data_IF_117126396550
#
_entry.id   IF_117126396550
#
_cell.length_a   1.000
_cell.length_b   1.000
_cell.length_c   1.000
_cell.angle_alpha   90.00
_cell.angle_beta   90.00
_cell.angle_gamma   90.00
#
_symmetry.space_group_name_H-M   'P 1'
#
loop_
_entity.id
_entity.type
_entity.pdbx_description
1 polymer ?
#
# COMPACT_ATOMS: atom_id res chain seq x y z
N UNK A 1 27.08 76.32 -24.83
CA UNK A 1 26.45 76.08 -26.52
C UNK A 1 26.25 74.41 -26.74
N UNK A 2 24.82 74.67 -26.79
CA UNK A 2 24.41 73.09 -27.31
C UNK A 2 23.96 72.02 -26.55
N UNK A 3 23.39 71.69 -25.64
CA UNK A 3 22.32 70.60 -25.75
C UNK A 3 21.66 69.92 -26.59
N UNK A 4 21.56 68.69 -26.11
CA UNK A 4 21.10 67.60 -26.63
C UNK A 4 20.18 66.61 -25.96
N UNK A 5 18.59 67.01 -25.92
CA UNK A 5 17.74 66.17 -24.98
C UNK A 5 17.93 64.67 -25.74
N UNK A 6 17.69 63.83 -25.01
CA UNK A 6 17.10 62.68 -25.57
C UNK A 6 16.69 62.04 -24.34
N UNK A 7 14.84 61.91 -24.56
CA UNK A 7 14.15 61.55 -23.41
C UNK A 7 14.24 59.69 -23.23
N UNK A 8 14.41 59.52 -22.15
CA UNK A 8 14.23 58.38 -21.31
C UNK A 8 12.42 57.65 -21.82
N UNK A 9 12.22 56.35 -22.70
CA UNK A 9 10.95 56.23 -22.76
C UNK A 9 10.65 54.88 -21.50
N UNK A 10 10.32 55.21 -20.83
CA UNK A 10 9.85 54.27 -19.44
C UNK A 10 8.46 53.66 -20.34
N UNK A 11 9.09 52.10 -20.58
CA UNK A 11 8.15 51.04 -20.56
C UNK A 11 7.72 50.12 -19.02
N UNK A 12 6.47 50.11 -19.31
CA UNK A 12 6.09 49.26 -17.98
C UNK A 12 6.18 47.94 -18.09
N UNK A 13 7.11 47.46 -17.32
CA UNK A 13 6.92 46.22 -17.04
C UNK A 13 5.88 46.02 -17.06
N UNK A 14 4.32 45.18 -17.24
CA UNK A 14 3.74 44.51 -16.68
C UNK A 14 4.24 42.93 -16.34
N UNK A 15 4.51 43.20 -14.84
CA UNK A 15 4.93 42.05 -14.49
C UNK A 15 3.52 40.62 -14.48
N UNK A 16 3.50 40.61 -15.45
CA UNK A 16 2.54 38.77 -14.90
C UNK A 16 2.82 37.71 -13.96
N UNK A 17 1.82 38.36 -13.19
CA UNK A 17 1.87 37.55 -11.92
C UNK A 17 0.84 36.09 -12.40
N UNK A 18 1.71 35.63 -13.16
CA UNK A 18 0.76 33.89 -13.47
C UNK A 18 1.14 33.22 -11.70
N UNK A 19 -0.32 33.69 -10.83
CA UNK A 19 -0.70 32.57 -9.63
C UNK A 19 -0.98 31.34 -10.34
N UNK A 20 0.45 30.31 -10.23
CA UNK A 20 -0.01 29.10 -10.54
C UNK A 20 -0.87 28.78 -8.98
N UNK A 21 -1.96 28.98 -9.07
CA UNK A 21 -2.91 27.81 -8.23
C UNK A 21 -2.87 26.64 -8.61
N UNK A 22 -1.83 26.35 -7.65
CA UNK A 22 -1.68 24.46 -7.35
C UNK A 22 -2.82 24.21 -6.55
N UNK A 23 -4.16 23.74 -7.21
CA UNK A 23 -4.98 23.16 -7.00
C UNK A 23 -4.58 22.01 -5.77
N UNK A 24 -4.59 22.82 -4.74
CA UNK A 24 -3.78 21.59 -3.47
C UNK A 24 -4.95 20.25 -3.98
N UNK A 25 -4.60 19.14 -4.30
CA UNK A 25 -4.59 17.84 -4.55
C UNK A 25 -5.66 17.43 -3.32
N UNK A 26 -7.11 17.00 -3.84
CA UNK A 26 -8.27 16.46 -3.02
C UNK A 26 -7.50 14.82 -2.38
N UNK A 27 -7.40 15.59 -1.10
CA UNK A 27 -6.70 14.28 0.12
C UNK A 27 -7.85 13.13 -0.01
N UNK A 28 -9.20 13.35 -0.44
CA UNK A 28 -10.53 12.14 0.20
C UNK A 28 -11.36 11.89 -1.35
N UNK A 29 -10.54 11.92 -2.02
CA UNK A 29 -10.37 10.84 -3.22
C UNK A 29 -12.28 11.48 -3.97
N UNK A 30 -12.56 10.85 -3.92
CA UNK A 30 -14.03 10.70 -4.82
C UNK A 30 -15.07 10.86 -3.67
N UNK A 31 -14.87 11.08 -2.20
CA UNK A 31 -15.44 11.40 -1.14
C UNK A 31 -15.79 12.72 -1.18
N UNK A 32 -16.88 13.15 -0.55
CA UNK A 32 -17.30 14.57 0.41
C UNK A 32 -16.86 14.33 1.53
N UNK A 33 -15.82 15.53 2.24
CA UNK A 33 -15.83 15.76 3.68
C UNK A 33 -15.40 13.90 4.13
N UNK A 34 -14.36 13.13 3.50
CA UNK A 34 -13.41 12.13 4.17
C UNK A 34 -12.85 12.22 4.92
N UNK A 35 -12.01 13.62 5.35
CA UNK A 35 -11.45 13.93 6.79
C UNK A 35 -12.10 14.18 7.80
N UNK A 36 -13.53 14.43 7.85
CA UNK A 36 -14.47 14.71 8.74
C UNK A 36 -14.28 16.55 9.26
N UNK A 37 -13.10 17.62 8.31
CA UNK A 37 -12.98 18.74 9.33
C UNK A 37 -14.41 19.58 9.14
N UNK A 38 -15.19 18.80 7.96
CA UNK A 38 -16.32 20.04 8.10
C UNK A 38 -17.62 19.59 9.16
N UNK A 39 -17.58 20.13 9.94
CA UNK A 39 -18.48 20.29 11.34
C UNK A 39 -19.57 20.60 10.77
N UNK A 40 -20.65 19.90 11.20
CA UNK A 40 -22.00 20.08 11.34
C UNK A 40 -22.15 22.05 11.67
N UNK A 41 -23.16 22.25 10.95
CA UNK A 41 -23.64 24.22 11.31
C UNK A 41 -24.49 24.17 11.99
N UNK A 42 -23.89 24.43 13.43
CA UNK A 42 -24.64 25.46 14.42
C UNK A 42 -24.08 24.30 16.06
N UNK A 43 -22.53 23.24 15.57
CA UNK A 43 -22.26 22.66 17.14
C UNK A 43 -21.10 23.91 17.54
N UNK A 44 -21.39 24.19 19.27
CA UNK A 44 -20.69 24.69 20.48
C UNK A 44 -19.11 23.71 20.11
N UNK A 45 -18.32 24.29 19.93
CA UNK A 45 -16.76 23.30 20.08
C UNK A 45 -15.96 22.53 21.88
N UNK A 46 -17.20 22.06 22.33
CA UNK A 46 -16.56 21.90 23.55
C UNK A 46 -17.30 20.24 24.11
N UNK A 47 -18.79 19.88 23.42
CA UNK A 47 -19.61 18.72 23.54
C UNK A 47 -19.23 17.45 22.38
N UNK A 48 -18.87 16.12 23.09
CA UNK A 48 -19.33 15.17 21.75
C UNK A 48 -20.84 15.46 21.11
N UNK A 49 -20.66 15.41 20.01
CA UNK A 49 -22.02 15.64 19.22
C UNK A 49 -22.16 14.19 18.78
N UNK A 50 -23.49 13.57 19.35
CA UNK A 50 -24.22 12.75 19.57
C UNK A 50 -24.92 13.05 18.18
N UNK A 51 -24.98 11.93 17.22
CA UNK A 51 -25.73 12.10 16.04
C UNK A 51 -26.70 10.69 16.16
N UNK A 52 -28.07 10.93 16.60
CA UNK A 52 -29.00 9.71 16.82
C UNK A 52 -30.27 10.70 15.38
N UNK A 53 -29.80 10.29 14.38
CA UNK A 53 -30.53 10.45 12.79
C UNK A 53 -29.84 10.41 11.57
N UNK A 54 -30.99 10.39 10.79
CA UNK A 54 -30.31 11.00 9.49
C UNK A 54 -29.18 12.43 9.34
N UNK A 55 -27.82 12.35 8.80
CA UNK A 55 -27.21 13.10 8.25
C UNK A 55 -26.58 14.50 9.09
N UNK A 56 -25.78 13.92 9.70
CA UNK A 56 -25.35 15.55 11.10
C UNK A 56 -24.37 15.97 10.42
N UNK A 57 -22.99 14.79 9.66
CA UNK A 57 -21.55 15.12 9.14
C UNK A 57 -22.03 14.82 7.76
N UNK A 58 -21.57 16.41 7.45
CA UNK A 58 -21.62 16.92 5.86
C UNK A 58 -21.09 15.48 5.07
N UNK A 59 -22.25 15.13 3.95
CA UNK A 59 -21.33 14.33 2.85
C UNK A 59 -21.85 13.11 3.43
N UNK A 60 -21.73 12.75 4.58
CA UNK A 60 -22.47 11.48 5.15
C UNK A 60 -23.80 10.85 5.82
N UNK A 61 -24.03 9.49 5.31
CA UNK A 61 -25.49 9.44 6.19
C UNK A 61 -25.11 8.84 7.29
N UNK A 62 -25.16 9.20 8.90
CA UNK A 62 -25.38 8.36 10.10
C UNK A 62 -26.57 7.21 10.32
N UNK A 63 -26.43 6.05 10.73
CA UNK A 63 -27.15 5.15 11.65
C UNK A 63 -26.68 4.50 12.78
N UNK A 64 -27.75 4.74 14.06
CA UNK A 64 -27.33 4.62 15.11
C UNK A 64 -26.28 5.61 15.62
N UNK A 65 -25.71 5.25 16.75
CA UNK A 65 -24.84 6.00 17.50
C UNK A 65 -23.21 6.57 17.01
N UNK A 66 -23.71 7.34 16.82
CA UNK A 66 -22.06 8.52 15.86
C UNK A 66 -21.84 9.85 16.51
N UNK A 67 -20.60 9.53 16.60
CA UNK A 67 -19.74 10.86 17.59
C UNK A 67 -18.74 11.43 16.78
N UNK A 68 -18.90 12.96 16.41
CA UNK A 68 -17.88 13.58 16.03
C UNK A 68 -16.66 13.66 17.03
N UNK A 69 -15.73 13.05 16.84
CA UNK A 69 -14.86 13.54 17.85
C UNK A 69 -13.57 14.38 17.97
N UNK A 70 -12.94 15.00 18.71
CA UNK A 70 -12.02 16.34 18.69
C UNK A 70 -10.67 15.50 19.44
N UNK A 71 -9.64 16.10 18.60
CA UNK A 71 -8.25 15.48 19.07
C UNK A 71 -8.34 15.97 20.32
N UNK A 72 -7.25 15.20 21.01
CA UNK A 72 -7.06 15.91 22.86
C UNK A 72 -8.32 15.91 23.37
N UNK A 73 -9.81 14.86 23.21
CA UNK A 73 -10.82 14.62 23.99
C UNK A 73 -10.29 13.35 25.13
N UNK A 74 -11.00 13.30 26.19
CA UNK A 74 -10.78 11.96 27.07
C UNK A 74 -11.67 11.11 26.49
N UNK A 75 -11.59 9.92 25.76
CA UNK A 75 -12.58 8.58 25.67
C UNK A 75 -12.15 7.36 26.57
N UNK A 76 -12.79 6.56 27.47
CA UNK A 76 -12.48 5.63 27.73
C UNK A 76 -11.32 5.49 28.64
N UNK A 77 -10.60 6.62 28.87
CA UNK A 77 -9.65 6.96 30.12
C UNK A 77 -8.52 7.62 29.24
N UNK A 78 -8.84 7.58 27.72
CA UNK A 78 -7.37 8.08 26.90
C UNK A 78 -7.48 9.04 26.22
N UNK A 79 -6.46 9.60 25.94
CA UNK A 79 -5.91 11.30 24.93
C UNK A 79 -6.61 10.74 23.66
N UNK A 80 -7.85 10.75 23.09
CA UNK A 80 -7.73 10.25 21.54
C UNK A 80 -6.55 11.55 21.04
N UNK A 81 -5.62 11.13 19.74
CA UNK A 81 -5.33 12.37 18.83
C UNK A 81 -5.29 11.87 17.44
N UNK A 82 -6.11 12.45 16.99
CA UNK A 82 -6.56 11.98 14.91
C UNK A 82 -5.44 12.07 14.82
N UNK A 83 -5.43 11.22 13.48
CA UNK A 83 -4.37 11.19 12.29
C UNK A 83 -3.88 12.07 11.84
N UNK A 84 -4.92 12.79 11.27
CA UNK A 84 -5.15 13.88 9.90
C UNK A 84 -6.39 15.36 10.72
N UNK A 85 -5.86 16.48 10.95
CA UNK A 85 -6.95 17.54 11.36
C UNK A 85 -6.81 17.44 13.01
N UNK A 86 -8.24 17.40 13.02
CA UNK A 86 -8.72 17.96 14.37
C UNK A 86 -10.19 16.80 14.66
N UNK A 87 -10.85 16.32 13.87
CA UNK A 87 -11.86 15.70 14.08
C UNK A 87 -11.70 14.14 13.29
N UNK A 88 -12.78 13.06 14.09
CA UNK A 88 -12.43 12.01 13.72
C UNK A 88 -13.94 11.20 13.91
N UNK A 89 -14.35 10.07 13.75
CA UNK A 89 -16.10 9.48 13.74
C UNK A 89 -15.46 8.53 14.37
N UNK A 90 -16.40 8.29 15.91
CA UNK A 90 -16.53 7.13 16.07
C UNK A 90 -17.84 6.63 15.91
N UNK A 91 -17.99 5.09 16.04
CA UNK A 91 -18.76 4.44 15.67
C UNK A 91 -19.74 3.46 16.92
N UNK A 92 -20.37 4.15 17.21
CA UNK A 92 -21.32 3.04 18.60
C UNK A 92 -20.92 1.77 18.53
N UNK A 93 -22.51 0.89 19.16
CA UNK A 93 -22.99 -0.24 18.99
C UNK A 93 -23.63 -0.45 18.04
N UNK A 94 -23.67 -1.01 16.43
CA UNK A 94 -23.96 -0.97 15.48
C UNK A 94 -24.49 -0.46 14.46
N UNK A 95 -23.71 0.82 14.92
CA UNK A 95 -23.62 2.42 14.43
C UNK A 95 -23.19 2.37 12.98
N UNK A 96 -23.58 2.79 12.02
CA UNK A 96 -23.21 2.96 10.67
C UNK A 96 -23.07 4.24 9.64
N UNK A 97 -21.77 4.70 9.12
CA UNK A 97 -21.52 6.11 7.87
C UNK A 97 -21.61 5.41 7.05
N UNK A 98 -22.27 6.14 5.88
CA UNK A 98 -22.20 5.85 4.67
C UNK A 98 -22.11 7.19 3.28
N UNK A 99 -21.67 6.71 2.40
CA UNK A 99 -22.15 8.21 1.34
C UNK A 99 -22.20 7.20 0.10
N UNK A 100 -23.01 8.09 -0.59
CA UNK A 100 -23.37 7.33 -2.18
C UNK A 100 -22.17 7.81 -3.16
N UNK A 101 -21.51 7.36 -3.83
CA UNK A 101 -20.72 7.79 -4.78
C UNK A 101 -21.22 7.40 -6.57
N UNK A 102 -20.36 8.15 -7.22
CA UNK A 102 -21.06 7.90 -8.71
C UNK A 102 -19.77 7.49 -8.89
N UNK A 103 -19.21 6.12 -9.44
CA UNK A 103 -17.81 5.29 -9.82
C UNK A 103 -18.38 4.73 -11.49
N UNK A 104 -17.03 4.74 -12.14
CA UNK A 104 -17.49 3.86 -13.57
C UNK A 104 -17.40 2.58 -13.40
N UNK A 105 -18.87 2.02 -13.52
CA UNK A 105 -19.18 0.12 -13.51
C UNK A 105 -18.46 -0.81 -14.13
N UNK A 106 -17.75 -1.42 -13.59
CA UNK A 106 -16.64 -2.71 -14.05
C UNK A 106 -14.92 -1.86 -13.51
N UNK A 107 -14.81 -0.80 -13.28
CA UNK A 107 -13.85 -0.12 -12.57
C UNK A 107 -13.59 -0.94 -11.45
N UNK A 108 -11.95 -1.22 -10.94
CA UNK A 108 -11.70 -1.57 -9.46
C UNK A 108 -11.16 0.02 -8.91
N UNK A 109 -11.72 0.09 -7.33
CA UNK A 109 -11.90 1.08 -6.51
C UNK A 109 -10.89 0.91 -5.60
N UNK A 110 -9.86 1.08 -4.78
CA UNK A 110 -9.31 1.00 -3.62
C UNK A 110 -9.47 2.12 -2.24
N UNK A 111 -10.60 1.82 -1.40
CA UNK A 111 -10.82 2.55 0.07
C UNK A 111 -9.47 2.46 0.82
N UNK A 112 -8.91 3.46 1.32
CA UNK A 112 -8.22 3.67 2.03
C UNK A 112 -8.73 4.56 3.50
N UNK A 113 -8.48 4.13 4.92
CA UNK A 113 -8.69 5.18 5.71
C UNK A 113 -7.72 4.75 6.91
N UNK A 114 -7.63 5.46 7.85
CA UNK A 114 -7.26 5.73 9.02
C UNK A 114 -8.12 4.92 10.11
N UNK A 115 -7.74 3.71 10.58
CA UNK A 115 -8.50 3.39 12.11
C UNK A 115 -8.19 3.17 13.54
N UNK A 116 -8.96 3.04 14.07
CA UNK A 116 -8.66 2.55 15.81
C UNK A 116 -9.21 2.24 16.49
N UNK A 117 -9.17 1.92 17.78
CA UNK A 117 -10.02 1.34 18.70
C UNK A 117 -9.25 2.38 19.92
N UNK A 118 -11.26 2.16 20.52
CA UNK A 118 -11.46 3.09 21.47
C UNK A 118 -11.39 2.51 23.13
N UNK A 119 -11.62 1.44 22.94
CA UNK A 119 -11.28 0.86 24.38
C UNK A 119 -10.24 -0.57 23.74
N UNK A 120 -10.33 -1.35 25.37
CA UNK A 120 -9.28 -2.50 25.51
C UNK A 120 -9.90 -3.61 25.07
N UNK A 121 -11.42 -3.54 24.25
CA UNK A 121 -12.12 -4.51 23.81
C UNK A 121 -11.96 -5.06 22.68
N UNK A 122 -12.74 -6.25 22.28
CA UNK A 122 -12.40 -7.09 20.84
C UNK A 122 -13.13 -5.82 19.69
N UNK A 123 -12.40 -4.66 19.39
CA UNK A 123 -13.39 -3.38 18.58
C UNK A 123 -12.71 -4.24 16.99
N UNK A 124 -13.60 -4.06 16.15
CA UNK A 124 -13.81 -4.37 15.03
C UNK A 124 -14.40 -3.18 14.22
N UNK A 125 -14.42 -3.33 12.52
CA UNK A 125 -14.45 -2.60 11.75
C UNK A 125 -15.14 -3.20 10.66
N UNK A 126 -16.28 -3.16 9.62
CA UNK A 126 -16.80 -3.46 9.13
C UNK A 126 -16.80 -2.22 7.43
N UNK A 127 -15.69 -2.70 6.45
CA UNK A 127 -16.05 -1.74 5.19
C UNK A 127 -16.81 -2.51 3.96
N UNK A 128 -17.79 -2.08 3.39
CA UNK A 128 -18.43 -2.38 2.67
C UNK A 128 -18.97 -1.51 1.58
N UNK A 129 -19.32 -1.87 0.36
CA UNK A 129 -20.19 -1.55 -0.74
C UNK A 129 -20.29 -2.85 -1.24
N UNK A 130 -21.59 -2.84 -1.26
CA UNK A 130 -22.25 -3.96 -1.41
C UNK A 130 -22.55 -4.74 -2.53
N UNK A 131 -22.36 -5.70 -3.17
CA UNK A 131 -22.45 -6.70 -2.51
C UNK A 131 -20.84 -7.17 -1.78
N UNK A 132 -19.68 -6.34 -1.80
CA UNK A 132 -18.53 -7.14 -1.44
C UNK A 132 -18.47 -6.02 0.18
N UNK A 133 -18.13 -6.81 1.21
CA UNK A 133 -17.74 -6.35 2.04
C UNK A 133 -16.40 -7.16 2.89
N UNK A 134 -15.55 -5.99 4.24
CA UNK A 134 -14.45 -6.75 4.83
C UNK A 134 -14.76 -6.47 6.42
N UNK A 135 -14.76 -7.14 7.12
CA UNK A 135 -14.36 -6.89 8.37
C UNK A 135 -12.43 -6.87 8.90
N UNK A 136 -12.25 -5.60 9.16
CA UNK A 136 -11.36 -5.68 9.64
C UNK A 136 -11.08 -5.96 11.40
N UNK A 137 -10.27 -6.33 12.27
CA UNK A 137 -9.96 -6.73 13.48
C UNK A 137 -9.03 -5.63 13.75
N UNK A 138 -9.14 -4.85 14.74
CA UNK A 138 -8.52 -4.01 15.35
C UNK A 138 -8.01 -3.95 16.56
N UNK A 139 -7.99 -5.21 17.07
CA UNK A 139 -6.92 -5.72 18.56
C UNK A 139 -5.86 -5.52 18.15
N UNK A 140 -5.04 -6.06 16.73
CA UNK A 140 -3.77 -5.53 16.99
C UNK A 140 -3.13 -4.52 16.06
N UNK A 141 -3.08 -3.43 16.91
CA UNK A 141 -2.39 -1.98 16.51
C UNK A 141 -0.92 -2.54 15.64
N UNK A 142 -0.12 -2.43 15.05
CA UNK A 142 1.02 -1.92 14.82
C UNK A 142 1.52 -0.55 14.96
N UNK A 143 1.07 0.46 15.21
CA UNK A 143 1.26 1.56 15.88
C UNK A 143 1.13 2.56 17.14
N UNK A 144 2.33 2.43 17.48
CA UNK A 144 2.34 2.91 19.05
C UNK A 144 1.32 4.35 19.14
N UNK A 145 0.68 5.17 18.40
CA UNK A 145 -0.30 5.96 18.59
C UNK A 145 -1.62 5.67 18.81
N UNK A 146 -1.64 4.33 18.56
CA UNK A 146 -3.17 3.50 18.21
C UNK A 146 -3.77 3.72 17.06
N UNK A 147 -3.58 4.25 16.26
CA UNK A 147 -4.09 4.20 14.34
C UNK A 147 -2.87 3.41 13.76
N UNK A 148 -3.52 2.62 12.51
CA UNK A 148 -3.20 2.22 11.60
C UNK A 148 -3.86 2.72 10.37
N UNK A 149 -3.31 3.02 9.26
CA UNK A 149 -4.18 3.07 7.98
C UNK A 149 -4.40 2.11 7.39
N UNK A 150 -5.25 1.80 6.52
CA UNK A 150 -5.88 0.24 5.83
C UNK A 150 -6.40 0.72 4.26
N UNK A 151 -6.05 -0.35 3.41
CA UNK A 151 -7.15 -0.50 2.27
C UNK A 151 -7.69 -1.21 2.25
N UNK A 152 -8.81 -1.19 1.57
CA UNK A 152 -9.65 -2.11 0.82
C UNK A 152 -9.88 -1.98 -0.55
N UNK A 153 -10.50 -2.99 -1.34
CA UNK A 153 -10.90 -2.74 -3.08
C UNK A 153 -12.03 -3.50 -2.72
N UNK A 154 -12.98 -2.74 -4.00
CA UNK A 154 -14.01 -3.50 -4.48
C UNK A 154 -13.79 -3.19 -6.19
N UNK A 155 -14.71 -4.13 -7.02
CA UNK A 155 -14.96 -4.17 -8.47
C UNK A 155 -16.32 -3.49 -8.12
N UNK A 156 -16.59 -2.08 -8.91
CA UNK A 156 -17.95 -1.24 -9.00
C UNK A 156 -19.21 -2.63 -10.28
N UNK A 157 -20.10 -2.44 -9.36
CA UNK A 157 -21.24 -3.71 -10.02
C UNK A 157 -22.07 -2.71 -10.80
N UNK A 158 -22.22 -1.66 -10.55
CA UNK A 158 -22.87 -0.25 -11.05
C UNK A 158 -22.26 0.98 -11.02
N UNK A 159 -22.69 2.11 -11.65
CA UNK A 159 -22.29 3.37 -11.75
C UNK A 159 -22.71 4.27 -10.45
N UNK A 160 -23.64 3.60 -9.62
CA UNK A 160 -23.99 4.40 -8.09
C UNK A 160 -23.43 3.63 -7.17
N UNK A 161 -22.68 3.85 -6.29
CA UNK A 161 -22.49 2.93 -5.09
C UNK A 161 -22.43 3.23 -4.04
N UNK A 162 -22.91 2.51 -2.62
CA UNK A 162 -22.85 3.44 -1.22
C UNK A 162 -21.60 2.25 -0.62
N UNK A 163 -20.69 3.34 -0.12
CA UNK A 163 -19.77 2.92 0.36
C UNK A 163 -20.00 3.41 1.70
N UNK A 164 -19.95 2.09 2.98
CA UNK A 164 -20.25 2.06 4.21
C UNK A 164 -19.29 1.55 5.10
N UNK A 165 -19.18 2.43 6.22
CA UNK A 165 -18.05 1.65 7.64
C UNK A 165 -19.37 2.08 8.71
N UNK A 166 -19.01 0.19 9.35
CA UNK A 166 -19.94 -0.06 10.44
C UNK A 166 -19.16 -0.32 11.22
N UNK A 167 -19.57 -0.58 12.90
CA UNK A 167 -19.38 -1.20 13.87
C UNK A 167 -20.24 -2.49 13.91
N UNK A 168 -19.63 -3.48 13.53
CA UNK A 168 -20.48 -5.21 14.16
C UNK A 168 -20.20 -5.49 15.42
N UNK A 169 -19.87 -4.55 16.40
CA UNK A 169 -19.30 -5.10 17.66
C UNK A 169 -20.87 -4.75 18.42
N UNK A 170 -20.88 -4.97 19.66
CA UNK A 170 -21.75 -4.42 20.78
C UNK A 170 -20.54 -4.98 21.82
N UNK A 171 -20.14 -3.44 22.23
CA UNK A 171 -19.19 -3.31 23.20
C UNK A 171 -20.59 -3.20 24.43
N UNK A 172 -20.02 -3.81 25.92
CA UNK A 172 -20.51 -3.09 26.98
C UNK A 172 -20.44 -1.65 27.38
N UNK A 173 -19.58 -1.07 27.41
CA UNK A 173 -19.23 0.13 27.47
C UNK A 173 -19.68 1.10 25.67
N UNK A 174 -21.19 1.90 26.56
CA UNK A 174 -21.43 2.88 25.03
C UNK A 174 -20.35 3.44 24.46
N UNK A 175 -19.54 4.01 25.35
CA UNK A 175 -18.42 5.14 24.64
C UNK A 175 -17.37 4.42 23.79
N UNK A 176 -17.70 3.23 24.04
CA UNK A 176 -16.45 2.36 23.07
C UNK A 176 -16.93 1.93 21.75
N UNK A 177 -16.30 1.71 20.76
CA UNK A 177 -16.38 1.51 19.61
C UNK A 177 -15.39 1.84 18.44
N UNK A 178 -14.68 1.47 17.45
CA UNK A 178 -14.37 1.76 16.48
C UNK A 178 -14.28 3.26 15.86
N UNK A 179 -12.89 4.16 16.05
CA UNK A 179 -13.12 5.46 15.35
C UNK A 179 -12.10 5.21 14.00
N UNK A 180 -12.57 5.87 13.04
CA UNK A 180 -12.14 6.34 11.65
C UNK A 180 -11.88 8.05 11.54
N UNK A 181 -10.80 7.67 10.51
CA UNK A 181 -10.17 9.30 9.86
C UNK A 181 -9.90 9.06 8.42
N UNK A 182 -9.54 10.20 7.69
CA UNK A 182 -8.83 10.29 6.52
C UNK A 182 -9.07 9.12 5.54
N UNK A 183 -10.54 9.30 5.27
CA UNK A 183 -11.39 8.25 4.51
C UNK A 183 -11.06 8.58 3.06
N UNK A 184 -10.42 7.93 2.14
CA UNK A 184 -10.53 8.55 0.67
C UNK A 184 -10.53 7.22 -0.21
N UNK A 185 -10.66 7.57 -1.40
CA UNK A 185 -11.38 6.66 -2.86
C UNK A 185 -10.26 7.10 -3.57
N UNK A 186 -9.87 5.76 -4.24
CA UNK A 186 -9.04 6.34 -5.62
C UNK A 186 -8.94 4.75 -6.89
N UNK A 187 -9.88 4.95 -7.91
CA UNK A 187 -9.82 4.22 -8.71
C UNK A 187 -8.41 3.46 -8.87
N UNK A 188 -8.28 2.53 -9.40
CA UNK A 188 -6.92 1.80 -9.61
C UNK A 188 -6.82 1.29 -10.60
N UNK A 189 -5.67 0.55 -11.31
CA UNK A 189 -5.55 0.18 -12.70
C UNK A 189 -4.81 -1.23 -12.40
N UNK A 190 -4.88 -2.23 -13.57
CA UNK A 190 -3.99 -3.73 -13.44
C UNK A 190 -3.14 -2.82 -14.35
N UNK A 191 -1.74 -2.81 -14.56
CA UNK A 191 -0.95 -2.53 -14.94
C UNK A 191 -0.64 -3.51 -15.97
N UNK A 192 -0.47 -2.96 -17.63
CA UNK A 192 0.10 -4.22 -18.49
C UNK A 192 1.00 -4.86 -18.69
N UNK A 193 0.72 -5.99 -18.49
CA UNK A 193 1.99 -7.23 -18.24
C UNK A 193 2.87 -7.17 -19.43
N UNK A 194 4.28 -6.67 -19.34
CA UNK A 194 5.19 -6.47 -19.30
C UNK A 194 6.06 -7.43 -20.61
N UNK A 195 6.31 -7.52 -21.70
CA UNK A 195 6.31 -8.65 -23.11
C UNK A 195 7.45 -9.52 -22.37
N UNK A 196 8.57 -9.41 -21.61
CA UNK A 196 9.41 -10.17 -21.15
C UNK A 196 9.01 -10.34 -19.31
N UNK A 197 7.97 -9.90 -19.19
CA UNK A 197 8.17 -10.32 -17.53
C UNK A 197 6.74 -10.84 -17.06
N UNK A 198 6.81 -11.58 -16.51
CA UNK A 198 5.80 -12.90 -16.30
C UNK A 198 4.88 -11.81 -15.05
N UNK A 199 5.49 -11.28 -14.25
CA UNK A 199 4.34 -10.44 -12.97
C UNK A 199 3.91 -9.03 -13.46
N UNK A 200 2.80 -8.74 -13.19
CA UNK A 200 1.98 -7.89 -13.05
C UNK A 200 2.27 -6.74 -11.82
N UNK A 201 2.43 -5.50 -12.33
CA UNK A 201 2.87 -4.67 -10.72
C UNK A 201 3.67 -5.10 -10.04
N UNK A 202 4.81 -5.36 -10.77
CA UNK A 202 5.85 -5.64 -9.79
C UNK A 202 6.95 -4.87 -9.78
N UNK A 203 7.18 -3.68 -9.74
CA UNK A 203 7.23 -2.07 -9.55
C UNK A 203 5.97 -1.61 -8.00
N UNK A 204 5.11 -2.07 -7.83
CA UNK A 204 4.38 -1.36 -7.27
C UNK A 204 3.63 -0.10 -7.11
N UNK A 205 4.03 0.57 -8.47
CA UNK A 205 3.64 1.57 -8.72
C UNK A 205 1.73 1.83 -8.84
N UNK A 206 1.34 0.68 -9.14
CA UNK A 206 -0.51 0.94 -8.76
C UNK A 206 -0.64 0.51 -7.15
N UNK A 207 -1.35 1.49 -7.06
CA UNK A 207 -1.75 0.49 -5.27
C UNK A 207 -2.58 1.84 -5.10
N UNK A 208 -3.09 1.32 -3.89
CA UNK A 208 -4.20 2.45 -2.58
C UNK A 208 -3.83 3.94 -2.60
N UNK A 209 -4.52 4.73 -2.28
CA UNK A 209 -4.60 6.19 -1.96
C UNK A 209 -3.17 6.45 -1.03
N UNK A 210 -2.49 6.91 -1.26
CA UNK A 210 -1.63 7.53 0.14
C UNK A 210 -1.52 8.74 0.84
N UNK A 211 -2.08 8.95 1.93
CA UNK A 211 -2.34 10.38 2.47
C UNK A 211 -1.05 11.27 2.82
N UNK A 212 -0.65 12.09 2.43
CA UNK A 212 0.11 12.90 2.56
C UNK A 212 1.19 13.36 4.03
N UNK A 213 0.28 12.90 5.01
CA UNK A 213 0.40 13.33 6.43
C UNK A 213 0.51 11.77 7.31
N UNK A 214 0.20 10.53 6.12
CA UNK A 214 0.53 9.63 6.91
C UNK A 214 1.54 9.10 6.72
N UNK A 215 2.22 9.41 7.79
CA UNK A 215 3.98 8.75 7.89
C UNK A 215 4.14 7.19 8.01
N UNK A 216 3.06 6.89 8.26
CA UNK A 216 2.89 5.40 8.79
C UNK A 216 2.52 4.29 7.49
N UNK A 217 2.31 4.51 6.47
CA UNK A 217 2.13 3.58 5.01
C UNK A 217 0.56 3.43 5.22
N UNK A 218 0.39 2.15 4.63
CA UNK A 218 -0.79 1.77 4.19
C UNK A 218 -0.70 0.01 4.55
N UNK A 219 -1.77 -0.45 5.55
CA UNK A 219 -1.75 -1.87 5.51
C UNK A 219 -2.74 -2.69 4.60
N UNK A 220 -2.61 -3.37 4.02
CA UNK A 220 -3.23 -4.31 3.43
C UNK A 220 -3.86 -5.40 3.98
N UNK A 221 -5.15 -5.56 4.29
CA UNK A 221 -5.22 -6.74 4.98
C UNK A 221 -5.78 -7.68 3.99
N UNK A 222 -5.84 -8.82 4.77
CA UNK A 222 -6.10 -10.33 3.77
C UNK A 222 -7.19 -9.93 2.51
N UNK A 223 -6.56 -10.29 1.67
CA UNK A 223 -7.34 -10.18 0.43
C UNK A 223 -6.72 -11.55 -0.75
N UNK A 224 -7.25 -12.42 -0.79
CA UNK A 224 -7.51 -13.71 -1.65
C UNK A 224 -7.61 -13.99 -2.93
N UNK A 225 -8.33 -12.72 -3.56
CA UNK A 225 -8.49 -12.61 -4.98
C UNK A 225 -7.84 -11.47 -5.49
N UNK A 226 -7.46 -12.00 -6.73
CA UNK A 226 -6.50 -10.83 -7.48
C UNK A 226 -6.97 -9.81 -8.04
N UNK A 227 -8.50 -10.18 -8.34
CA UNK A 227 -9.24 -9.28 -9.45
C UNK A 227 -9.87 -8.12 -8.36
N UNK A 228 -9.90 -8.18 -7.17
CA UNK A 228 -10.37 -7.17 -6.48
C UNK A 228 -9.50 -6.71 -4.79
N UNK A 229 -8.07 -6.68 -5.28
CA UNK A 229 -6.62 -6.50 -4.55
C UNK A 229 -6.67 -5.32 -4.79
N UNK A 230 -6.51 -4.22 -3.64
CA UNK A 230 -5.96 -2.87 -3.41
C UNK A 230 -4.58 -2.94 -3.91
N UNK A 231 -4.28 -4.03 -3.94
CA UNK A 231 -2.27 -4.33 -4.48
C UNK A 231 -2.90 -4.86 -6.08
N UNK A 232 -2.88 -4.30 -7.14
CA UNK A 232 -3.04 -4.84 -8.56
C UNK A 232 -2.36 -6.05 -8.74
N UNK A 233 -2.94 -6.83 -9.46
CA UNK A 233 -1.81 -8.66 -9.31
C UNK A 233 -1.89 -8.86 -8.41
N UNK A 234 -1.63 -8.83 -7.07
CA UNK A 234 -0.94 -9.08 -5.95
C UNK A 234 -1.90 -9.67 -5.29
N UNK A 235 -2.21 -11.12 -4.38
CA UNK A 235 -2.95 -11.62 -3.34
C UNK A 235 -2.31 -11.12 -2.13
N UNK A 236 -3.00 -10.76 -1.08
CA UNK A 236 -2.30 -10.62 0.38
C UNK A 236 -3.15 -11.87 1.22
N UNK A 237 -1.87 -13.08 1.25
CA UNK A 237 -2.40 -14.49 2.05
C UNK A 237 -2.43 -14.34 3.30
N UNK A 238 -2.11 -13.42 4.34
CA UNK A 238 -2.15 -13.65 5.83
C UNK A 238 -2.93 -11.87 6.65
N UNK A 239 -3.84 -12.41 7.81
CA UNK A 239 -4.17 -11.26 8.69
C UNK A 239 -3.24 -10.20 8.64
N UNK A 240 -1.83 -10.20 8.79
CA UNK A 240 -1.06 -9.33 9.25
C UNK A 240 -0.40 -9.04 8.14
N UNK A 241 -0.25 -7.29 7.99
CA UNK A 241 1.08 -6.61 8.02
C UNK A 241 1.78 -7.32 6.98
N UNK A 242 1.37 -6.60 5.28
CA UNK A 242 1.95 -6.08 4.43
C UNK A 242 1.59 -4.50 4.30
N UNK A 243 2.62 -3.90 4.10
CA UNK A 243 2.77 -2.29 4.07
C UNK A 243 2.97 -2.03 2.96
N UNK A 244 2.34 -0.94 2.02
CA UNK A 244 2.62 -0.36 1.39
C UNK A 244 2.77 1.26 1.41
N UNK A 245 4.18 1.61 0.55
CA UNK A 245 4.95 2.48 1.72
C UNK A 245 5.39 3.59 0.34
N UNK A 246 5.56 4.60 0.18
CA UNK A 246 6.25 5.85 -0.47
C UNK A 246 7.37 6.09 -0.56
N UNK A 247 7.82 7.00 -1.69
CA UNK A 247 9.20 7.44 -1.03
C UNK A 247 9.10 8.69 -0.72
N UNK A 248 8.05 9.62 -0.07
CA UNK A 248 8.48 10.34 0.48
C UNK A 248 8.53 10.49 1.86
N UNK A 249 7.58 9.29 2.37
CA UNK A 249 8.32 9.52 4.12
C UNK A 249 8.94 8.20 4.41
N UNK A 250 9.16 7.14 3.32
CA UNK A 250 10.26 6.07 3.45
C UNK A 250 11.67 6.22 2.35
N UNK A 251 12.11 5.14 2.59
CA UNK A 251 13.29 4.54 1.41
C UNK A 251 12.76 3.49 1.13
N UNK A 252 11.99 3.98 -0.62
CA UNK A 252 12.13 3.05 -1.55
C UNK A 252 13.64 2.47 -2.27
N UNK A 253 13.13 1.12 -2.79
CA UNK A 253 14.95 0.56 -3.83
C UNK A 253 14.25 1.57 -5.31
N UNK A 254 13.04 1.51 -5.79
CA UNK A 254 12.99 2.13 -7.28
C UNK A 254 11.58 2.83 -7.03
N UNK A 255 11.47 3.49 -8.02
CA UNK A 255 10.10 4.74 -8.48
C UNK A 255 9.60 5.50 -7.17
N UNK A 256 8.37 5.15 -6.88
CA UNK A 256 7.76 5.85 -5.90
C UNK A 256 7.11 4.90 -5.12
N UNK A 257 7.00 3.94 -4.97
CA UNK A 257 6.18 3.19 -4.26
C UNK A 257 6.92 1.55 -3.96
N UNK A 258 6.75 1.25 -2.85
CA UNK A 258 7.37 -0.10 -2.39
C UNK A 258 6.55 -1.15 -1.32
N UNK A 259 6.74 -2.36 -1.03
CA UNK A 259 6.01 -3.05 -0.51
C UNK A 259 6.87 -3.55 0.97
N UNK A 260 7.08 -3.15 2.12
CA UNK A 260 7.23 -3.77 2.86
C UNK A 260 6.45 -4.64 4.12
N UNK A 261 7.40 -5.85 4.59
CA UNK A 261 7.13 -6.99 4.53
C UNK A 261 7.03 -7.01 6.57
N UNK A 262 5.90 -6.68 7.12
CA UNK A 262 5.63 -6.95 8.63
C UNK A 262 5.55 -8.08 9.05
N UNK A 263 5.80 -8.21 10.49
CA UNK A 263 5.05 -9.54 11.17
C UNK A 263 5.79 -10.86 10.56
N UNK A 264 6.66 -11.20 9.83
CA UNK A 264 7.11 -12.60 9.88
C UNK A 264 6.56 -13.23 8.70
N UNK A 265 6.19 -14.43 9.42
CA UNK A 265 5.60 -15.02 8.20
C UNK A 265 4.22 -15.18 8.20
N UNK A 266 3.30 -14.03 8.48
CA UNK A 266 2.18 -13.71 8.50
C UNK A 266 1.67 -12.48 7.75
N UNK A 267 2.84 -11.76 7.07
CA UNK A 267 2.38 -10.95 6.41
C UNK A 267 3.24 -11.38 4.39
N UNK A 268 2.04 -12.25 4.10
CA UNK A 268 2.72 -12.87 2.65
C UNK A 268 1.69 -12.46 1.26
N UNK A 269 2.78 -11.31 0.53
CA UNK A 269 2.08 -11.35 -0.94
C UNK A 269 2.61 -12.57 -1.90
N UNK A 270 1.78 -13.03 -2.55
CA UNK A 270 1.81 -13.53 -3.92
C UNK A 270 1.00 -13.14 -4.72
N UNK A 271 1.70 -13.64 -6.33
CA UNK A 271 1.03 -13.69 -7.52
C UNK A 271 1.10 -14.78 -8.22
N UNK A 272 0.14 -15.44 -8.96
CA UNK A 272 0.01 -17.02 -10.04
C UNK A 272 0.64 -15.88 -11.38
N UNK A 273 2.18 -16.35 -11.64
CA UNK A 273 2.43 -16.11 -13.10
C UNK A 273 2.51 -16.87 -13.80
N UNK A 274 2.43 -16.26 -14.99
CA UNK A 274 2.14 -17.90 -16.73
C UNK A 274 3.63 -17.93 -16.69
N UNK A 275 4.00 -19.79 -16.99
CA UNK A 275 5.58 -20.04 -16.87
C UNK A 275 5.00 -20.96 -17.86
N UNK A 276 6.18 -21.79 -18.58
CA UNK A 276 5.84 -22.77 -19.46
C UNK A 276 6.84 -23.92 -18.49
N UNK A 277 6.27 -25.28 -18.29
CA UNK A 277 6.66 -26.47 -17.58
C UNK A 277 8.07 -26.59 -18.45
N UNK A 278 8.39 -27.39 -17.15
CA UNK A 278 10.22 -27.62 -17.19
C UNK A 278 10.98 -26.81 -18.07
N UNK A 279 10.73 -25.41 -18.16
CA UNK A 279 11.45 -24.13 -18.18
C UNK A 279 12.35 -23.51 -17.25
N UNK A 280 13.20 -23.48 -17.26
CA UNK A 280 14.11 -22.01 -16.34
C UNK A 280 13.48 -20.76 -16.77
N UNK A 281 13.67 -20.28 -15.38
CA UNK A 281 13.53 -18.67 -15.33
C UNK A 281 13.97 -18.29 -14.14
N UNK A 282 14.37 -16.84 -13.98
CA UNK A 282 14.69 -16.33 -12.86
C UNK A 282 14.03 -15.06 -12.06
N UNK A 283 13.77 -14.87 -11.02
CA UNK A 283 12.57 -13.92 -10.09
C UNK A 283 13.90 -13.14 -9.84
N UNK A 284 13.88 -11.87 -10.25
CA UNK A 284 14.51 -10.81 -9.63
C UNK A 284 13.87 -9.77 -8.76
N UNK A 285 14.63 -9.31 -7.93
CA UNK A 285 13.88 -8.25 -7.26
C UNK A 285 14.41 -7.44 -6.01
N UNK A 286 14.37 -6.31 -6.14
CA UNK A 286 14.96 -5.61 -4.78
C UNK A 286 14.46 -5.83 -3.37
N UNK A 287 15.77 -5.75 -2.65
CA UNK A 287 15.90 -6.16 -1.11
C UNK A 287 16.60 -5.06 -0.87
N UNK A 288 15.53 -4.73 0.12
CA UNK A 288 15.93 -3.10 1.45
C UNK A 288 15.44 -2.80 2.57
N UNK A 289 15.08 -1.44 3.47
CA UNK A 289 14.57 -1.10 4.18
C UNK A 289 14.04 0.17 3.36
N UNK A 290 12.84 0.48 4.78
CA UNK A 290 12.07 1.46 4.51
C UNK A 290 12.71 2.47 5.21
N UNK A 291 14.12 2.69 6.16
CA UNK A 291 14.57 3.76 6.78
C UNK A 291 14.40 3.70 7.55
N UNK A 292 13.07 3.21 8.53
CA UNK A 292 12.27 3.68 9.82
C UNK A 292 12.82 3.24 11.10
N UNK A 293 14.43 2.79 11.26
CA UNK A 293 14.53 2.71 12.61
C UNK A 293 14.41 0.81 12.60
N UNK A 294 14.33 0.14 11.75
CA UNK A 294 14.04 -1.51 12.21
C UNK A 294 15.16 -2.06 12.58
N UNK A 295 15.25 -2.88 13.48
CA UNK A 295 16.45 -3.66 14.19
C UNK A 295 16.70 -4.73 13.41
N UNK A 296 17.81 -4.93 12.90
CA UNK A 296 18.80 -6.07 11.83
C UNK A 296 18.69 -7.37 12.15
N UNK A 297 18.67 -8.49 12.06
CA UNK A 297 18.93 -8.65 10.57
C UNK A 297 17.14 -8.48 9.86
N UNK A 298 17.58 -7.77 8.42
CA UNK A 298 15.94 -8.35 7.98
C UNK A 298 16.44 -9.40 6.76
N UNK A 299 15.54 -10.23 6.45
CA UNK A 299 15.90 -11.28 5.42
C UNK A 299 14.00 -11.19 5.06
N UNK A 300 14.27 -12.08 3.93
CA UNK A 300 12.86 -12.47 3.12
C UNK A 300 12.88 -14.09 3.30
N UNK A 301 11.98 -14.79 2.89
CA UNK A 301 11.68 -16.08 2.33
C UNK A 301 11.37 -15.27 1.01
N UNK A 302 11.56 -16.05 0.02
CA UNK A 302 11.37 -15.85 -1.60
C UNK A 302 10.88 -17.34 -2.48
N UNK A 303 9.77 -17.33 -2.96
CA UNK A 303 9.06 -18.43 -3.53
C UNK A 303 8.83 -19.02 -4.59
N UNK A 304 9.47 -19.47 -5.57
CA UNK A 304 8.97 -20.18 -7.40
C UNK A 304 8.36 -21.03 -7.45
N UNK A 305 7.31 -21.37 -7.39
CA UNK A 305 6.21 -22.65 -7.32
C UNK A 305 6.73 -23.92 -5.68
N UNK A 306 7.63 -24.86 -5.72
CA UNK A 306 8.31 -25.54 -5.21
C UNK A 306 9.60 -25.49 -4.65
N UNK A 307 9.95 -24.04 -4.89
CA UNK A 307 11.55 -23.32 -4.74
C UNK A 307 11.41 -22.34 -3.93
N UNK A 308 12.42 -22.81 -3.09
CA UNK A 308 12.20 -21.50 -2.06
C UNK A 308 13.27 -21.18 -1.30
N UNK A 309 13.92 -19.60 -1.10
CA UNK A 309 15.70 -18.86 -0.76
C UNK A 309 14.77 -18.27 0.37
N UNK A 310 15.60 -18.43 1.76
CA UNK A 310 15.96 -17.26 2.37
C UNK A 310 17.46 -16.46 2.51
N UNK A 311 16.80 -15.16 1.53
CA UNK A 311 17.98 -14.07 0.88
C UNK A 311 17.91 -13.07 2.26
N UNK A 312 19.20 -12.53 2.85
CA UNK A 312 19.57 -11.46 3.72
C UNK A 312 19.70 -10.86 2.94
N UNK A 313 19.20 -9.30 3.77
CA UNK A 313 19.46 -8.07 3.27
C UNK A 313 20.81 -8.06 4.15
N UNK A 314 21.96 -7.41 3.06
CA UNK A 314 23.62 -7.12 3.73
C UNK A 314 23.57 -5.33 3.16
N UNK A 315 23.68 -4.25 4.46
CA UNK A 315 23.07 -3.01 4.20
C UNK A 315 24.66 -2.65 3.52
N UNK A 316 25.07 -2.03 2.24
CA UNK A 316 26.31 -1.44 1.59
C UNK A 316 25.97 -0.06 1.85
N UNK A 317 27.13 0.53 2.18
CA UNK A 317 27.43 1.69 2.11
C UNK A 317 27.11 2.67 1.31
N UNK A 318 27.08 2.36 0.00
CA UNK A 318 27.01 2.81 -1.40
C UNK A 318 25.67 2.62 -1.42
N UNK A 319 24.78 1.69 -0.78
CA UNK A 319 23.32 1.68 -1.47
C UNK A 319 22.03 1.24 -0.20
N UNK A 320 21.23 1.81 -0.55
CA UNK A 320 20.14 1.12 0.42
C UNK A 320 19.15 0.31 0.48
N UNK A 321 19.66 -0.95 -1.02
CA UNK A 321 19.02 -1.68 -1.21
C UNK A 321 20.04 -2.79 -2.35
N UNK A 322 19.50 -3.78 -2.17
CA UNK A 322 20.45 -5.01 -2.75
C UNK A 322 19.52 -5.61 -4.20
N UNK A 323 19.96 -5.99 -5.00
CA UNK A 323 19.22 -6.75 -6.04
C UNK A 323 19.47 -8.12 -5.64
N UNK A 324 18.35 -8.83 -5.53
CA UNK A 324 18.64 -10.50 -5.77
C UNK A 324 17.61 -11.29 -6.66
N UNK A 325 17.95 -12.32 -6.76
CA UNK A 325 17.84 -13.53 -7.38
C UNK A 325 16.90 -14.52 -6.88
N UNK A 326 16.09 -15.31 -7.71
CA UNK A 326 15.75 -16.68 -7.16
C UNK A 326 15.78 -17.43 -8.73
N UNK A 327 16.53 -18.67 -8.72
CA UNK A 327 16.81 -19.27 -10.05
C UNK A 327 15.63 -20.77 -9.65
N UNK A 328 15.03 -21.01 -10.80
CA UNK A 328 13.77 -21.92 -10.39
C UNK A 328 13.36 -22.50 -11.85
N UNK A 329 12.95 -24.15 -11.82
CA UNK A 329 12.09 -24.58 -12.70
C UNK A 329 11.20 -24.85 -13.03
N UNK A 330 10.13 -23.99 -13.64
CA UNK A 330 8.42 -24.01 -13.30
C UNK A 330 8.25 -25.45 -13.95
N UNK A 331 7.58 -25.96 -13.09
CA UNK A 331 6.71 -27.11 -12.62
C UNK A 331 4.86 -27.13 -13.57
N UNK A 332 4.48 -26.55 -13.97
CA UNK A 332 3.49 -26.00 -14.26
C UNK A 332 3.31 -24.81 -15.50
N UNK A 333 2.01 -24.50 -16.04
CA UNK A 333 1.63 -22.89 -16.72
C UNK A 333 1.70 -22.03 -15.98
N UNK A 334 0.96 -22.54 -14.68
CA UNK A 334 1.24 -21.05 -13.83
C UNK A 334 1.87 -21.68 -12.37
N UNK A 335 2.81 -20.63 -12.10
CA UNK A 335 3.82 -20.73 -10.90
C UNK A 335 3.35 -19.73 -9.72
N UNK A 336 2.99 -19.86 -8.68
CA UNK A 336 3.06 -19.11 -7.32
C UNK A 336 4.17 -18.57 -7.38
N UNK A 337 4.86 -16.90 -7.34
CA UNK A 337 5.73 -16.21 -6.99
C UNK A 337 4.89 -15.99 -5.34
N UNK A 338 5.86 -15.48 -4.21
CA UNK A 338 5.45 -15.45 -3.22
C UNK A 338 6.72 -14.77 -2.23
N UNK A 339 6.33 -13.59 -1.18
CA UNK A 339 7.45 -13.31 -0.62
C UNK A 339 6.70 -13.26 0.65
N UNK A 340 7.63 -13.47 2.40
CA UNK A 340 7.42 -13.22 3.33
C UNK A 340 8.64 -12.79 3.82
N UNK A 341 8.67 -11.96 4.93
CA UNK A 341 9.26 -11.79 6.08
C UNK A 341 9.96 -13.05 6.64
N UNK A 342 11.34 -13.34 6.89
CA UNK A 342 11.99 -14.57 7.68
C UNK A 342 11.78 -13.74 9.17
N UNK A 343 11.77 -12.97 9.65
CA UNK A 343 11.99 -12.29 10.75
C UNK A 343 10.51 -11.97 11.41
N UNK A 344 10.31 -11.51 12.61
CA UNK A 344 9.49 -10.89 13.47
C UNK A 344 10.48 -9.87 13.77
N UNK A 345 10.79 -8.34 13.35
CA UNK A 345 11.40 -7.14 13.41
C UNK A 345 10.68 -5.81 14.24
N UNK A 346 11.14 -5.29 15.10
CA UNK A 346 10.67 -4.15 15.53
C UNK A 346 11.68 -3.33 15.32
N UNK A 347 10.98 -1.89 15.68
CA UNK A 347 11.71 -0.55 15.11
C UNK A 347 12.78 -0.13 16.82
N UNK A 348 13.53 0.16 16.58
CA UNK A 348 14.54 0.90 17.60
C UNK A 348 14.73 2.09 18.19
N UNK A 349 13.40 2.68 17.80
CA UNK A 349 12.84 4.01 18.08
C UNK A 349 11.43 4.50 18.96
N UNK A 350 10.78 3.36 18.56
CA UNK A 350 9.37 3.22 19.39
C UNK A 350 8.74 1.69 19.78
N UNK A 351 9.85 0.76 19.53
CA UNK A 351 9.36 -0.52 19.84
C UNK A 351 7.96 -1.61 18.98
N UNK A 352 7.72 -0.56 18.18
CA UNK A 352 6.32 -1.46 17.00
C UNK A 352 7.08 -2.41 16.75
N UNK A 353 6.10 -2.81 16.14
CA UNK A 353 6.46 -3.96 15.35
C UNK A 353 5.65 -3.52 13.33
N UNK A 354 6.00 -2.59 13.09
CA UNK A 354 5.57 -1.18 12.04
C UNK A 354 7.06 -1.57 10.67
N UNK A 355 7.59 -2.22 11.15
CA UNK A 355 9.08 -2.82 10.37
C UNK A 355 9.32 -4.23 9.58
N UNK A 356 9.94 -3.83 8.69
CA UNK A 356 10.23 -5.02 8.15
C UNK A 356 11.43 -4.95 6.52
N UNK A 357 11.67 -6.51 5.97
CA UNK A 357 12.18 -5.94 4.74
C UNK A 357 11.47 -5.47 3.74
N UNK A 358 11.88 -4.35 2.86
CA UNK A 358 11.02 -3.70 1.77
C UNK A 358 11.52 -4.90 0.80
N UNK A 359 10.56 -5.21 -0.28
CA UNK A 359 10.46 -5.40 -1.18
C UNK A 359 10.48 -5.04 -2.57
N UNK A 360 10.73 -4.44 -3.85
CA UNK A 360 10.55 -3.63 -4.70
C UNK A 360 11.08 -4.45 -6.38
N UNK A 361 10.49 -4.34 -7.50
CA UNK A 361 10.84 -4.45 -9.12
C UNK A 361 11.04 -5.86 -9.44
N UNK A 362 10.17 -6.64 -8.89
CA UNK A 362 10.09 -7.95 -8.74
C UNK A 362 10.26 -7.98 -10.35
N UNK A 363 10.40 -9.19 -10.73
CA UNK A 363 10.64 -9.57 -12.15
C UNK A 363 10.84 -11.30 -12.48
N UNK A 364 9.64 -11.79 -12.82
CA UNK A 364 10.27 -13.27 -13.42
C UNK A 364 10.31 -13.36 -15.13
N UNK A 365 11.45 -13.43 -15.25
CA UNK A 365 11.65 -13.93 -17.15
C UNK A 365 12.45 -14.97 -16.99
N UNK A 366 11.96 -15.43 -18.37
CA UNK A 366 12.69 -17.29 -18.70
C UNK A 366 13.96 -16.74 -19.02
N UNK A 367 15.11 -17.61 -18.54
CA UNK A 367 16.34 -17.69 -18.41
C UNK A 367 16.81 -17.72 -19.69
N UNK A 368 17.50 -17.24 -20.66
CA UNK A 368 17.78 -17.65 -21.66
C UNK A 368 18.49 -19.38 -21.61
N UNK A 369 18.23 -20.18 -22.47
CA UNK A 369 19.18 -20.97 -22.75
C UNK A 369 19.93 -21.31 -23.00
N UNK A 370 21.42 -21.11 -22.69
CA UNK A 370 22.80 -20.81 -22.93
C UNK A 370 23.13 -22.62 -24.14
N UNK A 371 22.31 -22.54 -25.26
CA UNK A 371 23.07 -23.63 -25.72
C UNK A 371 24.30 -23.51 -26.01
N UNK A 372 25.21 -24.51 -25.31
CA UNK A 372 26.45 -24.83 -25.21
C UNK A 372 26.92 -25.30 -26.59
N UNK A 373 26.80 -24.61 -27.98
CA UNK A 373 27.14 -24.92 -28.93
C UNK A 373 28.77 -26.20 -28.37
N UNK A 374 28.27 -27.28 -28.51
CA UNK A 374 29.67 -27.65 -27.80
C UNK A 374 30.54 -28.11 -29.35
N UNK A 375 31.48 -27.53 -30.03
CA UNK A 375 32.20 -27.14 -31.33
C UNK A 375 32.62 -28.52 -31.15
N UNK A 376 32.55 -29.92 -31.80
CA UNK A 376 33.33 -31.07 -31.93
C UNK A 376 34.45 -30.15 -32.98
N UNK A 377 35.36 -29.85 -32.36
CA UNK A 377 36.50 -29.44 -33.74
C UNK A 377 37.36 -31.24 -33.73
N UNK A 378 36.80 -31.75 -34.78
CA UNK A 378 37.45 -32.80 -35.39
C UNK A 378 38.70 -32.33 -36.07
N UNK A 379 39.98 -32.31 -34.65
CA UNK A 379 40.91 -32.28 -35.17
C UNK A 379 41.43 -33.97 -35.73
N UNK A 380 41.54 -33.85 -36.77
CA UNK A 380 41.92 -34.47 -37.95
C UNK A 380 43.20 -34.41 -38.06
N UNK A 381 44.07 -35.71 -37.01
CA UNK A 381 45.54 -36.33 -37.21
C UNK A 381 45.65 -36.54 -38.36
N UNK A 382 46.54 -36.20 -39.34
CA UNK A 382 46.96 -37.08 -40.66
C UNK A 382 48.43 -37.36 -40.07
N UNK A 383 48.31 -38.65 -39.64
CA UNK A 383 49.61 -39.41 -39.43
C UNK A 383 50.56 -39.69 -40.79
N UNK A 384 51.91 -38.91 -41.06
CA UNK A 384 53.28 -38.80 -41.78
C UNK A 384 53.31 -39.94 -41.33
N UNK A 385 53.43 -41.15 -42.11
CA UNK A 385 54.52 -42.09 -42.16
C UNK A 385 55.89 -42.17 -42.65
N UNK A 386 57.00 -41.79 -42.42
CA UNK A 386 57.90 -41.59 -42.82
C UNK A 386 58.58 -43.36 -42.95
N UNK A 387 58.61 -43.73 -44.21
CA UNK A 387 59.27 -44.71 -44.09
C UNK A 387 60.64 -44.81 -44.15
N UNK A 388 61.24 -45.16 -43.29
CA UNK A 388 62.99 -45.42 -43.49
C UNK A 388 63.55 -46.94 -43.71
N UNK A 389 63.89 -47.24 -44.86
CA UNK A 389 64.90 -48.35 -45.19
C UNK A 389 66.13 -48.29 -44.78
N UNK A 390 66.52 -49.45 -44.26
CA UNK A 390 67.63 -49.92 -44.06
C UNK A 390 67.92 -51.21 -43.04
#
# INVERSE_FOLDING_TARGET
MCLSSTKCKWVPVFALLLACSAAAPVEDGLLVNGDFETAPSGGSSSEAVFFDGPSTIPGWKSKGTVELVESGQKQGGMILIVPQGKHAVRLGNDAEISQELKVEKGSLYSVAFSAARTCAQLESLNVSVPPASQTIDLQTLYSVQGWDSYAWAFQADEEDVRVAFRNPGMEDDPTCGPIIDAVAIKKIYVPVKLKNNAVINGDFEEGPWMFRNASLGVLLPTNLDDETSSLPGWIVESNRAVRYIDSYHFTVPGGKRAIELLSGKEGIISQMVETKPNKPYTMTFSLGHAGDSCKQPLAIMAFAGDQAQSIHYTPNSNSTFQTSNLNFTARAERTRVAFYSAYYNTRTDDMSSLCGPVVDDVRVERSASYKIRLGIELILFFGFHLFVQA
#
